data_IF_054288222609
#
_entry.id   IF_054288222609
#
_cell.length_a   1.000
_cell.length_b   1.000
_cell.length_c   1.000
_cell.angle_alpha   90.00
_cell.angle_beta   90.00
_cell.angle_gamma   90.00
#
_symmetry.space_group_name_H-M   'P 1'
#
loop_
_entity.id
_entity.type
_entity.pdbx_description
1 polymer ?
#
# COMPACT_ATOMS: atom_id res chain seq x y z
N UNK A 1 55.77 2.00 38.58
CA UNK A 1 55.05 2.67 37.61
C UNK A 1 54.58 3.95 37.81
N UNK A 2 54.99 4.57 36.13
CA UNK A 2 54.16 5.91 36.28
C UNK A 2 54.43 6.06 34.70
N UNK A 3 53.24 6.41 34.28
CA UNK A 3 52.72 7.42 32.89
C UNK A 3 52.89 6.29 31.52
N UNK A 4 51.86 6.31 31.00
CA UNK A 4 50.97 7.03 29.99
C UNK A 4 51.52 7.49 28.49
N UNK A 5 51.29 7.00 27.77
CA UNK A 5 51.15 7.80 26.03
C UNK A 5 49.76 7.21 25.43
N UNK A 6 49.10 8.27 25.05
CA UNK A 6 48.10 8.50 24.53
C UNK A 6 48.51 7.86 23.39
N UNK A 7 47.38 7.09 22.54
CA UNK A 7 47.72 7.01 20.92
C UNK A 7 46.79 7.96 20.45
N UNK A 8 46.71 9.18 19.61
CA UNK A 8 45.91 9.54 18.86
C UNK A 8 45.91 8.64 17.48
N UNK A 9 44.88 8.01 16.95
CA UNK A 9 44.70 7.42 15.95
C UNK A 9 43.24 8.08 14.67
N UNK A 10 43.65 9.25 14.27
CA UNK A 10 42.95 10.03 13.47
C UNK A 10 41.85 9.04 12.60
N UNK A 11 40.54 8.68 12.97
CA UNK A 11 39.83 8.23 11.62
C UNK A 11 39.20 9.38 10.98
N UNK A 12 39.51 8.42 9.53
CA UNK A 12 39.73 9.17 8.44
C UNK A 12 38.26 9.21 8.11
N UNK A 13 37.98 10.84 7.63
CA UNK A 13 36.55 10.81 7.28
C UNK A 13 36.39 10.69 5.47
N UNK A 14 35.65 8.83 5.75
CA UNK A 14 35.26 8.58 3.70
C UNK A 14 33.72 9.33 4.36
N UNK A 15 33.92 10.80 3.26
CA UNK A 15 32.71 10.51 2.93
C UNK A 15 32.31 10.29 0.93
N UNK A 16 31.45 9.34 1.30
CA UNK A 16 31.39 9.05 -0.11
C UNK A 16 30.38 9.64 -0.36
N UNK A 17 30.92 10.24 -1.58
CA UNK A 17 29.79 11.34 -2.54
C UNK A 17 29.21 10.30 -3.89
N UNK A 18 27.83 10.28 -3.26
CA UNK A 18 27.07 9.49 -4.21
C UNK A 18 26.62 10.59 -5.32
N UNK A 19 26.51 9.77 -7.12
CA UNK A 19 25.74 10.78 -7.39
C UNK A 19 24.31 11.10 -7.89
N UNK A 20 24.22 12.48 -8.14
CA UNK A 20 22.27 12.70 -7.77
C UNK A 20 22.76 12.89 -9.26
N UNK A 21 21.33 11.72 -9.61
CA UNK A 21 20.88 11.18 -10.57
C UNK A 21 19.60 12.44 -10.79
N UNK A 22 19.81 13.32 -11.53
CA UNK A 22 18.25 14.52 -12.00
C UNK A 22 17.24 13.21 -12.67
N UNK A 23 16.35 13.17 -12.29
CA UNK A 23 15.59 12.57 -12.56
C UNK A 23 14.83 14.01 -12.99
N UNK A 24 14.42 14.23 -14.77
CA UNK A 24 13.83 15.02 -15.62
C UNK A 24 12.17 15.10 -14.78
N UNK A 25 11.56 16.08 -14.51
CA UNK A 25 10.39 16.09 -14.07
C UNK A 25 9.57 15.87 -15.52
N UNK A 26 9.45 14.82 -16.04
CA UNK A 26 7.88 14.38 -16.99
C UNK A 26 6.75 15.06 -16.43
N UNK A 27 6.32 16.07 -16.74
CA UNK A 27 4.77 15.99 -16.52
C UNK A 27 3.66 15.13 -16.07
N UNK A 28 3.75 14.94 -14.51
CA UNK A 28 2.51 13.41 -14.48
C UNK A 28 1.29 13.63 -15.08
N UNK A 29 0.87 13.32 -16.10
CA UNK A 29 -0.63 13.14 -16.63
C UNK A 29 -1.30 13.20 -15.44
N UNK A 30 -2.31 14.23 -15.10
CA UNK A 30 -3.00 14.16 -13.96
C UNK A 30 -4.06 12.92 -14.11
N UNK A 31 -4.17 12.13 -13.00
CA UNK A 31 -5.04 11.07 -13.00
C UNK A 31 -6.79 11.45 -13.32
N UNK A 32 -7.14 11.40 -14.50
CA UNK A 32 -8.76 11.66 -14.37
C UNK A 32 -9.10 10.28 -14.10
N UNK A 33 -9.47 10.87 -12.95
CA UNK A 33 -10.47 9.60 -12.43
C UNK A 33 -11.60 9.84 -13.09
N UNK A 34 -11.66 8.71 -13.68
CA UNK A 34 -12.92 7.86 -14.46
C UNK A 34 -13.76 7.82 -13.57
N UNK A 35 -14.83 8.47 -13.55
CA UNK A 35 -15.85 7.76 -12.64
C UNK A 35 -16.73 6.12 -12.77
N UNK A 36 -15.91 5.12 -11.69
CA UNK A 36 -16.72 3.74 -12.52
C UNK A 36 -18.15 4.38 -13.05
N UNK A 37 -17.93 4.18 -14.45
CA UNK A 37 -19.33 3.79 -15.45
C UNK A 37 -20.38 3.09 -14.83
N UNK A 38 -21.48 3.27 -13.84
CA UNK A 38 -22.66 2.45 -13.70
C UNK A 38 -22.42 0.84 -14.41
N UNK A 39 -21.88 -0.06 -14.46
CA UNK A 39 -22.48 -1.22 -15.16
C UNK A 39 -23.84 -1.79 -15.23
N UNK A 40 -24.41 -1.75 -16.50
CA UNK A 40 -25.83 -2.81 -16.47
C UNK A 40 -26.01 -3.43 -15.41
N UNK A 41 -27.32 -2.88 -14.87
CA UNK A 41 -28.51 -4.40 -14.03
C UNK A 41 -28.68 -5.49 -14.50
N UNK A 42 -27.83 -6.29 -15.27
CA UNK A 42 -28.27 -7.34 -15.58
C UNK A 42 -27.31 -8.52 -14.53
N UNK A 43 -28.65 -9.45 -13.96
CA UNK A 43 -28.01 -10.41 -13.21
C UNK A 43 -26.99 -10.37 -13.39
N UNK A 44 -25.95 -11.03 -12.82
CA UNK A 44 -24.54 -11.12 -12.97
C UNK A 44 -24.41 -12.73 -12.53
N UNK A 45 -24.61 -13.71 -13.76
CA UNK A 45 -24.48 -14.96 -13.14
C UNK A 45 -23.36 -15.18 -12.47
N UNK A 46 -23.62 -15.26 -11.40
CA UNK A 46 -22.80 -15.69 -10.69
C UNK A 46 -21.32 -16.78 -10.19
N UNK A 47 -20.36 -16.31 -12.33
CA UNK A 47 -19.26 -17.04 -12.06
C UNK A 47 -18.48 -16.68 -10.89
N UNK A 48 -18.02 -17.89 -10.27
CA UNK A 48 -17.31 -18.05 -9.22
C UNK A 48 -15.86 -17.11 -9.03
N UNK A 49 -16.06 -16.37 -9.68
CA UNK A 49 -14.70 -15.32 -9.70
C UNK A 49 -15.10 -14.11 -9.14
N UNK A 50 -16.73 -13.72 -8.97
CA UNK A 50 -16.74 -12.46 -8.29
C UNK A 50 -16.30 -12.02 -7.15
N UNK A 51 -15.80 -11.20 -7.04
CA UNK A 51 -14.94 -11.04 -6.00
C UNK A 51 -15.49 -9.49 -4.84
N UNK A 52 -15.80 -9.68 -3.40
CA UNK A 52 -16.24 -8.05 -2.98
C UNK A 52 -15.59 -7.81 -2.48
N UNK A 53 -15.18 -6.99 -2.18
CA UNK A 53 -14.01 -5.64 -1.53
C UNK A 53 -14.28 -4.78 -0.29
N UNK A 54 -14.21 -5.22 0.44
CA UNK A 54 -14.77 -4.11 2.13
C UNK A 54 -12.75 -3.62 2.53
N UNK A 55 -13.42 -2.40 2.68
CA UNK A 55 -11.82 -1.29 3.46
C UNK A 55 -12.39 -0.98 4.87
N UNK A 56 -11.44 -1.53 5.76
CA UNK A 56 -11.52 -1.31 6.83
C UNK A 56 -10.53 -0.13 7.24
N UNK A 57 -10.71 0.60 8.48
CA UNK A 57 -9.91 1.26 8.70
C UNK A 57 -9.34 0.73 10.05
N UNK A 58 -8.24 0.74 10.67
CA UNK A 58 -7.54 -0.54 11.13
C UNK A 58 -7.18 1.10 12.12
N UNK A 59 -6.81 0.93 13.49
CA UNK A 59 -7.04 1.76 14.51
C UNK A 59 -5.18 1.55 15.24
N UNK A 60 -5.06 2.84 14.96
CA UNK A 60 -3.11 3.03 15.14
C UNK A 60 -2.69 3.18 13.77
N UNK A 61 -2.98 2.36 12.36
CA UNK A 61 -1.79 2.79 11.40
C UNK A 61 -2.48 4.36 10.53
N UNK A 62 -4.12 4.19 10.34
CA UNK A 62 -5.02 5.09 9.72
C UNK A 62 -4.75 4.77 8.17
N UNK A 63 -3.85 3.49 8.08
CA UNK A 63 -4.01 3.38 6.62
C UNK A 63 -5.11 2.50 6.48
N UNK A 64 -6.00 2.61 4.89
CA UNK A 64 -7.08 1.51 5.23
C UNK A 64 -6.86 0.34 5.02
N UNK A 65 -7.21 -0.98 4.84
CA UNK A 65 -6.57 -1.93 4.46
C UNK A 65 -7.94 -2.59 3.63
N UNK A 66 -7.44 -3.04 2.38
CA UNK A 66 -8.59 -3.65 1.55
C UNK A 66 -8.62 -5.17 1.67
N UNK A 67 -9.55 -6.12 1.73
CA UNK A 67 -9.49 -7.00 1.53
C UNK A 67 -10.91 -7.59 0.63
N UNK A 68 -10.42 -7.98 -0.50
CA UNK A 68 -11.05 -8.76 -1.88
C UNK A 68 -11.25 -10.35 -1.44
N UNK A 69 -12.59 -10.85 -1.24
CA UNK A 69 -13.37 -12.24 -0.97
C UNK A 69 -14.60 -12.59 -2.41
N UNK A 70 -14.41 -14.38 -2.45
CA UNK A 70 -15.82 -14.42 -2.95
C UNK A 70 -16.65 -13.85 -2.03
N UNK A 71 -18.27 -14.62 -2.12
CA UNK A 71 -19.59 -14.01 -1.44
C UNK A 71 -19.25 -15.36 -0.43
N UNK A 72 -18.95 -16.74 -1.11
CA UNK A 72 -19.22 -17.80 -0.21
C UNK A 72 -18.22 -17.59 0.83
N UNK A 73 -16.46 -17.30 0.65
CA UNK A 73 -15.80 -16.87 1.63
C UNK A 73 -16.27 -15.85 2.88
N UNK A 74 -17.38 -14.83 2.47
CA UNK A 74 -17.27 -14.18 3.07
C UNK A 74 -18.62 -14.48 4.13
N UNK A 75 -19.17 -15.21 3.29
CA UNK A 75 -20.22 -16.16 4.47
C UNK A 75 -19.93 -16.85 5.24
N UNK A 76 -18.51 -17.59 5.13
CA UNK A 76 -18.06 -18.61 6.12
C UNK A 76 -17.62 -17.58 7.15
N UNK A 77 -17.13 -16.21 7.14
CA UNK A 77 -17.22 -15.42 8.11
C UNK A 77 -17.68 -14.54 8.87
N UNK A 78 -19.65 -15.03 8.91
CA UNK A 78 -20.86 -14.50 9.46
C UNK A 78 -21.27 -13.39 8.45
N UNK A 79 -20.66 -12.59 7.57
CA UNK A 79 -20.81 -12.02 6.92
C UNK A 79 -21.54 -11.79 5.70
N UNK A 80 -22.40 -10.77 5.06
CA UNK A 80 -22.70 -10.94 3.41
C UNK A 80 -22.53 -9.69 2.69
N UNK A 81 -21.81 -9.32 1.90
CA UNK A 81 -21.73 -8.36 1.55
C UNK A 81 -22.62 -7.65 0.52
N UNK A 82 -24.18 -8.30 0.53
CA UNK A 82 -24.83 -7.99 -0.72
C UNK A 82 -26.26 -8.13 0.35
N UNK A 83 -26.10 -8.41 1.90
CA UNK A 83 -27.50 -8.31 2.70
C UNK A 83 -28.36 -7.41 2.93
N UNK A 84 -27.89 -6.16 2.49
CA UNK A 84 -28.88 -4.69 2.68
C UNK A 84 -28.96 -4.00 1.01
N UNK A 85 -30.23 -4.10 0.50
CA UNK A 85 -30.20 -3.70 -0.87
C UNK A 85 -31.73 -3.11 -1.13
#
# INVERSE_FOLDING_TARGET
>A
MTKFLMMTAAAVLSVATSPVIAREARPAAAPTTEAPQAAPTGARVATSKTKYCIVDTVTGSRIPVKTCKTRGEWLDRGFDPLANN
#
